data_IF_622768981464
#
_entry.id   IF_622768981464
#
_cell.length_a   1.000
_cell.length_b   1.000
_cell.length_c   1.000
_cell.angle_alpha   90.00
_cell.angle_beta   90.00
_cell.angle_gamma   90.00
#
_symmetry.space_group_name_H-M   'P 1'
#
loop_
_entity.id
_entity.type
_entity.pdbx_description
1 polymer ?
#
# COMPACT_ATOMS: atom_id res chain seq x y z
N UNK A 1 2.34 -17.83 -8.76
CA UNK A 1 2.26 -17.38 -8.22
C UNK A 1 3.28 -16.69 -7.17
N UNK A 2 3.93 -17.20 -6.36
CA UNK A 2 5.26 -16.60 -5.52
C UNK A 2 6.53 -16.63 -6.07
N UNK A 3 6.20 -17.55 -7.21
CA UNK A 3 7.67 -17.39 -7.95
C UNK A 3 7.82 -16.65 -9.30
N UNK A 4 6.54 -15.51 -9.11
CA UNK A 4 6.84 -14.66 -10.20
C UNK A 4 6.96 -13.17 -8.88
N UNK A 5 6.18 -13.39 -8.54
CA UNK A 5 6.50 -12.07 -7.51
C UNK A 5 7.89 -12.01 -6.95
N UNK A 6 8.71 -12.99 -6.92
CA UNK A 6 10.07 -13.08 -6.37
C UNK A 6 11.16 -12.78 -7.77
N UNK A 7 10.43 -12.83 -9.15
CA UNK A 7 11.02 -12.45 -9.96
C UNK A 7 11.12 -10.56 -10.31
N UNK A 8 9.99 -10.65 -9.83
CA UNK A 8 9.31 -8.93 -10.48
C UNK A 8 10.48 -8.33 -8.89
N UNK A 9 10.28 -8.92 -7.90
CA UNK A 9 11.55 -7.89 -7.08
C UNK A 9 12.61 -8.17 -7.10
N UNK A 10 13.14 -8.93 -7.30
CA UNK A 10 14.58 -9.63 -7.73
C UNK A 10 15.11 -8.30 -9.12
N UNK A 11 14.17 -8.08 -9.90
CA UNK A 11 14.36 -7.24 -10.80
C UNK A 11 14.36 -5.72 -10.41
N UNK A 12 13.35 -5.42 -9.24
CA UNK A 12 13.33 -4.32 -8.23
C UNK A 12 14.84 -3.56 -7.54
N UNK A 13 15.64 -5.07 -6.92
CA UNK A 13 16.58 -4.82 -5.82
C UNK A 13 17.55 -4.45 -7.12
N UNK A 14 18.21 -5.10 -8.38
CA UNK A 14 18.94 -5.25 -9.22
C UNK A 14 18.47 -3.32 -9.84
N UNK A 15 17.66 -3.09 -9.76
CA UNK A 15 17.52 -1.65 -10.01
C UNK A 15 17.75 -0.65 -9.27
N UNK A 16 17.19 -0.62 -7.89
CA UNK A 16 17.54 -0.19 -6.77
C UNK A 16 18.97 0.39 -6.47
N UNK A 17 19.73 -1.16 -6.48
CA UNK A 17 21.18 -0.81 -6.27
C UNK A 17 22.10 0.23 -7.51
N UNK A 18 21.12 0.30 -8.62
CA UNK A 18 21.83 1.17 -9.62
C UNK A 18 21.49 2.71 -9.76
N UNK A 19 20.35 2.54 -8.86
CA UNK A 19 19.82 3.92 -8.70
C UNK A 19 19.75 4.45 -7.19
N UNK A 20 20.88 3.82 -6.52
CA UNK A 20 20.31 4.34 -4.90
C UNK A 20 18.79 4.25 -4.59
N UNK A 21 18.12 4.00 -5.20
CA UNK A 21 16.43 4.22 -4.55
C UNK A 21 15.27 3.29 -5.29
N UNK A 22 14.21 2.81 -4.91
CA UNK A 22 13.19 2.20 -4.98
C UNK A 22 12.20 3.12 -5.14
N UNK A 23 11.22 2.97 -5.79
CA UNK A 23 10.22 4.18 -5.31
C UNK A 23 8.67 2.96 -5.00
N UNK A 24 7.78 3.89 -3.75
CA UNK A 24 6.59 2.80 -3.26
C UNK A 24 5.59 2.54 -4.71
N UNK A 25 5.96 3.03 -5.32
CA UNK A 25 4.95 2.10 -6.87
C UNK A 25 5.27 0.83 -7.18
N UNK A 26 6.44 0.98 -7.48
CA UNK A 26 7.53 0.26 -7.70
C UNK A 26 7.11 -1.36 -6.97
N UNK A 27 7.57 -1.12 -5.65
CA UNK A 27 6.99 -2.18 -4.87
C UNK A 27 5.54 -2.83 -4.85
N UNK A 28 4.62 -1.70 -4.65
CA UNK A 28 3.27 -2.18 -5.21
C UNK A 28 3.30 -3.02 -6.27
N UNK A 29 3.36 -2.23 -7.12
CA UNK A 29 3.17 -2.96 -8.69
C UNK A 29 4.09 -4.43 -9.00
N UNK A 30 5.04 -4.72 -8.52
CA UNK A 30 5.48 -6.34 -8.33
C UNK A 30 4.44 -7.15 -7.78
N UNK A 31 4.25 -6.78 -6.34
CA UNK A 31 3.45 -7.72 -5.14
C UNK A 31 2.10 -7.55 -5.86
N UNK A 32 1.19 -8.73 -6.08
CA UNK A 32 0.17 -8.79 -6.61
C UNK A 32 -0.95 -9.09 -4.82
N UNK A 33 -1.73 -7.94 -4.70
CA UNK A 33 -3.00 -8.00 -3.82
C UNK A 33 -1.83 -7.44 -2.55
N UNK A 34 -1.24 -6.18 -2.37
CA UNK A 34 -0.27 -5.91 -1.18
C UNK A 34 -1.08 -5.99 -0.39
N UNK A 35 -2.39 -5.71 0.09
CA UNK A 35 -2.90 -6.01 1.28
C UNK A 35 -3.17 -7.53 1.88
N UNK A 36 -3.00 -8.32 1.20
CA UNK A 36 -3.05 -9.56 1.47
C UNK A 36 -1.18 -10.48 1.65
N UNK A 37 0.19 -9.66 1.45
CA UNK A 37 1.04 -9.41 1.06
C UNK A 37 2.12 -8.67 2.26
N UNK A 38 1.02 -8.41 3.45
CA UNK A 38 1.62 -7.05 4.11
C UNK A 38 3.42 -7.60 4.71
N UNK A 39 3.38 -8.86 5.39
CA UNK A 39 4.90 -9.28 5.62
C UNK A 39 6.04 -9.40 4.62
N UNK A 40 5.48 -9.79 3.01
CA UNK A 40 6.46 -10.00 2.72
C UNK A 40 6.79 -8.46 1.89
N UNK A 41 5.87 -7.73 1.71
CA UNK A 41 6.97 -6.17 1.94
C UNK A 41 7.44 -5.63 2.87
N UNK A 42 7.49 -5.73 4.17
CA UNK A 42 7.77 -5.52 5.21
C UNK A 42 9.35 -6.29 5.40
N UNK A 43 9.40 -7.58 4.70
CA UNK A 43 10.73 -8.17 4.58
C UNK A 43 11.38 -7.45 3.57
N UNK A 44 10.87 -7.30 2.46
CA UNK A 44 11.00 -6.18 1.28
C UNK A 44 11.85 -5.07 1.70
N UNK A 45 11.19 -4.50 2.20
CA UNK A 45 11.77 -3.02 2.89
C UNK A 45 12.99 -3.24 4.05
N UNK A 46 13.40 -4.28 4.69
CA UNK A 46 14.02 -3.96 5.69
C UNK A 46 15.31 -4.75 4.74
N UNK A 47 14.86 -5.09 3.56
CA UNK A 47 16.29 -6.38 2.77
C UNK A 47 16.54 -5.17 1.92
N UNK A 48 16.06 -4.16 1.61
CA UNK A 48 16.34 -2.70 0.97
C UNK A 48 17.24 -1.98 1.61
N UNK A 49 16.78 -1.90 2.82
CA UNK A 49 17.65 -0.63 3.85
C UNK A 49 18.61 -1.26 4.27
N UNK A 50 19.04 -2.93 4.34
CA UNK A 50 20.04 -3.45 4.55
C UNK A 50 21.02 -3.33 3.72
N UNK A 51 20.54 -2.98 2.63
CA UNK A 51 21.31 -3.03 1.06
C UNK A 51 21.59 -1.43 0.64
N UNK A 52 21.20 -0.73 1.55
CA UNK A 52 21.13 1.03 1.36
C UNK A 52 20.69 2.06 0.07
N UNK A 53 19.13 0.90 -0.15
CA UNK A 53 18.55 1.14 -0.76
C UNK A 53 17.48 2.30 -0.07
N UNK A 54 17.24 3.32 -0.59
CA UNK A 54 16.40 3.71 -0.08
C UNK A 54 14.65 4.03 -1.02
N UNK A 55 13.88 3.89 -0.12
CA UNK A 55 12.55 3.76 -0.60
C UNK A 55 11.74 5.38 -0.61
N UNK A 56 11.45 5.53 -1.62
CA UNK A 56 11.14 6.84 -2.17
C UNK A 56 9.59 7.01 -2.55
N UNK A 57 8.44 8.18 -1.93
CA UNK A 57 7.11 8.01 -2.76
C UNK A 57 7.32 9.01 -3.68
N UNK A 58 7.20 9.21 -4.93
CA UNK A 58 6.68 9.49 -6.45
C UNK A 58 6.29 11.10 -6.24
N UNK A 59 6.54 11.73 -5.16
CA UNK A 59 6.27 12.97 -5.15
C UNK A 59 7.16 14.23 -5.72
N UNK A 60 6.41 14.49 -7.02
CA UNK A 60 6.81 15.39 -8.18
C UNK A 60 8.09 15.32 -7.78
N UNK A 61 9.00 14.75 -9.04
CA UNK A 61 10.29 14.62 -9.88
C UNK A 61 10.48 16.11 -10.43
N UNK A 62 9.95 16.96 -10.07
CA UNK A 62 10.66 18.35 -10.14
C UNK A 62 10.79 19.34 -9.80
N UNK A 63 11.76 18.82 -8.14
CA UNK A 63 12.36 19.88 -7.06
C UNK A 63 13.69 18.85 -6.88
N UNK A 64 14.75 19.05 -7.19
CA UNK A 64 15.93 18.78 -6.58
C UNK A 64 17.15 18.40 -7.43
N UNK A 65 17.61 19.61 -8.37
CA UNK A 65 18.95 19.58 -8.72
C UNK A 65 19.48 20.54 -7.42
N UNK A 66 20.70 19.81 -6.69
CA UNK A 66 21.34 20.49 -5.70
C UNK A 66 20.68 20.00 -4.05
N UNK A 67 20.94 19.28 -2.87
CA UNK A 67 22.52 19.68 -2.65
C UNK A 67 22.58 18.44 -1.40
N UNK A 68 23.96 17.54 -1.69
CA UNK A 68 24.16 16.57 -0.23
C UNK A 68 24.60 17.54 1.20
N UNK A 69 23.73 16.88 2.34
CA UNK A 69 24.39 16.81 3.36
C UNK A 69 23.53 16.64 4.62
N UNK A 70 23.47 15.64 5.04
CA UNK A 70 23.48 15.67 6.58
C UNK A 70 22.12 16.04 7.66
N UNK A 71 21.78 15.70 8.77
CA UNK A 71 20.65 14.26 9.06
C UNK A 71 19.94 15.72 9.89
N UNK A 72 18.21 15.01 9.27
CA UNK A 72 17.87 15.77 9.65
C UNK A 72 15.63 14.90 9.64
N UNK A 73 15.24 14.74 10.63
CA UNK A 73 14.49 13.55 11.11
C UNK A 73 13.36 13.44 9.49
N UNK A 74 13.53 12.30 9.18
CA UNK A 74 12.95 12.26 7.69
C UNK A 74 11.21 12.26 7.68
N UNK A 75 10.86 13.29 7.63
CA UNK A 75 9.47 13.54 7.27
C UNK A 75 8.54 12.64 6.04
N UNK A 76 9.64 12.13 5.11
CA UNK A 76 9.82 10.97 4.39
C UNK A 76 9.67 9.41 5.08
N UNK A 77 9.87 8.98 6.46
CA UNK A 77 10.00 8.44 7.05
C UNK A 77 8.48 7.98 8.00
N UNK A 78 7.78 9.37 8.13
CA UNK A 78 6.58 9.51 8.45
C UNK A 78 5.42 9.12 7.85
N UNK A 79 5.81 9.13 6.42
CA UNK A 79 4.61 9.14 5.00
C UNK A 79 4.58 7.42 4.83
N UNK A 80 5.75 6.65 4.59
CA UNK A 80 5.37 5.49 4.65
C UNK A 80 5.08 4.49 5.54
N UNK A 81 5.64 4.91 6.90
CA UNK A 81 4.65 4.03 8.29
C UNK A 81 3.53 4.30 8.32
N UNK A 82 2.86 5.66 7.76
CA UNK A 82 0.99 5.71 8.28
C UNK A 82 0.76 4.85 7.21
N UNK A 83 1.30 4.65 5.67
CA UNK A 83 0.66 3.89 5.08
C UNK A 83 0.74 2.26 5.13
N UNK A 84 2.07 2.10 5.56
CA UNK A 84 2.18 0.42 5.95
C UNK A 84 1.21 0.49 7.12
N UNK A 85 0.92 1.02 8.25
CA UNK A 85 0.36 0.87 9.47
C UNK A 85 -1.05 0.77 9.41
N UNK A 86 -1.26 1.51 8.22
CA UNK A 86 -3.24 1.25 7.51
C UNK A 86 -3.22 -0.14 6.63
N UNK A 87 -1.88 -0.17 5.88
CA UNK A 87 -1.81 -1.72 5.11
C UNK A 87 -2.04 -2.66 5.78
N UNK A 88 -1.24 -2.67 7.18
CA UNK A 88 -1.30 -3.52 8.45
C UNK A 88 -2.52 -3.60 8.78
N UNK A 89 -3.23 -2.66 9.05
CA UNK A 89 -4.74 -2.92 9.88
C UNK A 89 -5.74 -3.27 8.92
N UNK A 90 -5.43 -2.78 7.32
CA UNK A 90 -6.64 -3.88 6.68
C UNK A 90 -6.56 -4.81 6.58
N UNK A 91 -5.31 -5.52 6.45
CA UNK A 91 -4.86 -6.49 5.93
C UNK A 91 -5.46 -7.75 7.22
N UNK A 92 -5.69 -7.74 8.49
CA UNK A 92 -6.05 -8.66 9.26
C UNK A 92 -7.56 -8.87 9.37
N UNK A 93 -8.04 -7.80 8.16
CA UNK A 93 -9.44 -8.10 8.03
C UNK A 93 -9.68 -9.14 6.56
N UNK A 94 -10.27 -10.47 7.31
CA UNK A 94 -10.46 -11.46 6.01
C UNK A 94 -11.44 -10.94 4.77
N UNK A 95 -11.05 -10.91 3.77
CA UNK A 95 -12.19 -10.66 2.59
C UNK A 95 -13.37 -11.52 2.68
N UNK A 96 -14.60 -10.79 2.73
CA UNK A 96 -15.56 -11.46 3.10
C UNK A 96 -16.59 -12.32 1.46
N UNK A 97 -16.96 -13.38 1.48
CA UNK A 97 -17.30 -13.89 0.56
C UNK A 97 -18.70 -13.65 -0.03
N UNK A 98 -19.13 -14.01 -1.31
CA UNK A 98 -20.29 -13.21 -1.92
C UNK A 98 -21.73 -14.61 -1.06
N UNK A 99 -21.49 -15.41 -0.38
CA UNK A 99 -22.91 -15.74 0.49
C UNK A 99 -22.91 -14.76 1.93
N UNK A 100 -22.07 -14.19 2.07
CA UNK A 100 -21.69 -13.63 3.70
C UNK A 100 -22.26 -11.91 3.15
N UNK A 101 -21.46 -11.35 2.14
CA UNK A 101 -21.89 -10.24 1.88
C UNK A 101 -23.74 -10.37 1.68
N UNK A 102 -24.38 -11.11 0.82
CA UNK A 102 -25.98 -10.98 0.80
C UNK A 102 -26.44 -11.28 2.12
N UNK A 103 -25.98 -11.80 3.32
CA UNK A 103 -25.66 -11.86 4.73
C UNK A 103 -26.08 -10.92 5.20
N UNK A 104 -25.10 -10.15 5.38
CA UNK A 104 -24.86 -9.10 5.77
C UNK A 104 -25.71 -8.04 5.42
N UNK A 105 -25.92 -7.93 3.62
CA UNK A 105 -26.73 -6.83 3.29
C UNK A 105 -28.66 -7.01 3.61
N UNK A 106 -29.06 -8.38 3.79
CA UNK A 106 -30.32 -8.44 4.46
C UNK A 106 -29.89 -7.81 6.35
N UNK A 107 -29.07 -8.32 6.66
CA UNK A 107 -28.68 -7.66 8.38
C UNK A 107 -29.04 -6.05 8.28
N UNK A 108 -28.51 -5.40 7.58
CA UNK A 108 -27.95 -4.10 7.34
C UNK A 108 -29.72 -3.52 7.06
N UNK A 109 -30.45 -4.25 6.22
CA UNK A 109 -31.84 -3.93 5.96
C UNK A 109 -32.73 -3.97 7.37
N UNK A 110 -32.49 -4.47 8.05
CA UNK A 110 -32.87 -4.66 9.56
C UNK A 110 -32.40 -3.95 10.37
N UNK A 111 -31.48 -2.68 10.09
CA UNK A 111 -31.11 -1.76 10.74
C UNK A 111 -29.63 -2.21 11.50
N UNK A 112 -28.79 -3.05 11.36
CA UNK A 112 -27.63 -4.16 12.46
C UNK A 112 -26.68 -3.20 11.84
N UNK A 113 -26.21 -2.56 12.15
CA UNK A 113 -24.69 -1.19 12.53
C UNK A 113 -23.65 -2.19 12.31
N UNK A 114 -23.76 -3.28 13.24
CA UNK A 114 -22.51 -3.74 13.25
C UNK A 114 -22.41 -4.85 12.25
N UNK A 115 -23.33 -5.28 10.69
CA UNK A 115 -23.65 -6.02 9.65
C UNK A 115 -22.66 -4.83 9.15
N UNK A 116 -23.21 -3.63 9.12
CA UNK A 116 -22.75 -2.40 8.27
C UNK A 116 -21.39 -2.45 8.35
N UNK A 117 -20.88 -1.94 10.06
CA UNK A 117 -19.50 -1.75 9.75
C UNK A 117 -18.73 -3.03 9.11
N UNK A 118 -19.28 -4.36 9.52
CA UNK A 118 -17.99 -5.32 9.24
C UNK A 118 -18.14 -4.67 7.40
N UNK A 119 -19.12 -4.20 6.72
CA UNK A 119 -19.28 -4.64 5.33
C UNK A 119 -17.92 -3.29 5.09
N UNK A 120 -18.46 -2.43 5.44
CA UNK A 120 -17.31 -1.46 5.27
C UNK A 120 -16.39 -2.01 5.69
N UNK A 121 -15.85 -2.81 6.39
CA UNK A 121 -14.62 -2.82 6.82
C UNK A 121 -13.51 -3.42 5.86
N UNK A 122 -14.29 -4.53 4.89
CA UNK A 122 -14.45 -5.52 3.85
C UNK A 122 -13.60 -4.81 2.71
N UNK A 123 -14.26 -4.13 2.33
CA UNK A 123 -14.37 -2.93 1.48
C UNK A 123 -13.22 -2.28 1.65
N UNK A 124 -12.71 -1.76 2.89
CA UNK A 124 -11.27 -0.98 3.28
C UNK A 124 -10.16 -1.70 2.02
N UNK A 125 -10.64 -2.77 1.99
CA UNK A 125 -9.19 -3.53 0.83
C UNK A 125 -9.30 -3.42 -0.24
N UNK A 126 -10.96 -3.45 -1.03
CA UNK A 126 -11.09 -3.46 -2.06
C UNK A 126 -10.55 -1.85 -2.29
N UNK A 127 -10.94 -0.94 -1.72
CA UNK A 127 -10.53 0.35 -1.98
C UNK A 127 -9.09 0.99 -1.79
N UNK A 128 -8.30 -0.20 -1.75
CA UNK A 128 -6.74 -0.47 -2.06
C UNK A 128 -6.33 -0.77 -3.25
N UNK A 129 -6.99 -2.23 -3.62
CA UNK A 129 -6.67 -2.82 -4.57
C UNK A 129 -7.35 -1.29 -5.87
N UNK A 130 -8.19 -0.73 -5.77
CA UNK A 130 -8.67 0.49 -6.94
C UNK A 130 -7.67 1.70 -6.75
N UNK A 131 -7.17 1.70 -5.37
CA UNK A 131 -6.77 3.09 -5.30
C UNK A 131 -4.92 2.67 -6.13
N UNK A 132 -4.62 1.25 -6.01
CA UNK A 132 -3.19 0.86 -6.22
C UNK A 132 -3.55 1.36 -8.03
N UNK A 133 -4.15 1.00 -8.52
CA UNK A 133 -4.56 1.48 -9.92
C UNK A 133 -4.54 2.89 -10.19
N UNK A 134 -4.63 3.48 -9.50
CA UNK A 134 -4.65 5.01 -9.55
C UNK A 134 -3.38 5.91 -9.22
N UNK A 135 -1.94 5.71 -8.82
CA UNK A 135 -0.96 5.41 -8.34
C UNK A 135 0.06 6.01 -9.27
N UNK A 136 0.30 7.42 -9.39
CA UNK A 136 0.95 7.98 -10.36
C UNK A 136 0.08 9.44 -11.11
N UNK A 137 -0.80 9.10 -10.83
CA UNK A 137 -1.73 10.60 -11.09
C UNK A 137 -1.82 11.66 -10.66
N UNK A 138 -0.71 11.92 -9.70
CA UNK A 138 -0.48 13.39 -9.33
C UNK A 138 -1.05 13.16 -7.59
N UNK A 139 -1.79 12.24 -6.90
CA UNK A 139 -2.43 12.24 -5.88
C UNK A 139 -1.21 10.79 -4.66
N UNK A 140 -1.06 11.40 -3.86
CA UNK A 140 -0.73 10.11 -2.73
C UNK A 140 -1.71 8.69 -3.17
N UNK A 141 -1.24 7.61 -2.56
CA UNK A 141 -2.09 6.12 -2.45
C UNK A 141 -2.74 6.79 -1.21
N UNK A 142 -2.33 7.54 -0.05
CA UNK A 142 -3.16 7.83 1.24
C UNK A 142 -4.16 8.74 0.58
N UNK A 143 -4.22 9.62 0.18
CA UNK A 143 -5.29 10.59 -0.30
C UNK A 143 -6.28 9.65 -0.95
N UNK A 144 -6.45 8.62 -2.44
CA UNK A 144 -6.70 8.00 -2.91
C UNK A 144 -7.53 7.15 -2.21
N UNK A 145 -6.86 6.18 -1.19
CA UNK A 145 -7.66 5.66 0.07
C UNK A 145 -8.84 6.66 0.89
N UNK A 146 -7.96 7.66 1.17
CA UNK A 146 -9.36 8.48 1.81
C UNK A 146 -10.33 9.30 1.18
N UNK A 147 -10.14 9.26 -0.17
CA UNK A 147 -11.31 9.40 -0.90
C UNK A 147 -12.20 8.22 -1.22
N UNK A 148 -11.41 7.25 -1.14
CA UNK A 148 -12.30 6.09 -1.49
C UNK A 148 -13.03 5.45 -0.33
N UNK A 149 -12.52 5.63 0.74
CA UNK A 149 -13.13 5.75 2.25
C UNK A 149 -14.06 6.37 2.61
N UNK A 150 -14.31 7.43 2.56
CA UNK A 150 -15.08 8.53 2.19
C UNK A 150 -16.38 8.21 1.06
N UNK A 151 -16.40 7.40 0.23
CA UNK A 151 -17.53 6.68 -0.50
C UNK A 151 -18.22 5.35 0.05
N UNK A 152 -17.56 5.11 1.08
CA UNK A 152 -18.18 3.78 1.81
C UNK A 152 -19.07 4.17 3.04
#
# INVERSE_FOLDING_TARGET
MQAEINEKLTKLIEKGRSSGFVTYREILQAVEEPESHIQEIDIFYHTLQTMGIEVKEHKKLLEMEKTVEKPQADLSEISDDSVRMYLREIGRISLIKSEEEISLAKRIEKGDTLAKKKLTEANLRLVVSVAKKHIGRGLSLLDLIQEGNTGL
#
